data_IF_943776303330
#
_entry.id   IF_943776303330
#
_cell.length_a   1.000
_cell.length_b   1.000
_cell.length_c   1.000
_cell.angle_alpha   90.00
_cell.angle_beta   90.00
_cell.angle_gamma   90.00
#
_symmetry.space_group_name_H-M   'P 1'
#
loop_
_entity.id
_entity.type
_entity.pdbx_description
1 polymer ?
#
# COMPACT_ATOMS: atom_id res chain seq x y z
N UNK A 1 -14.15 7.94 -14.53
CA UNK A 1 -15.51 7.76 -14.24
C UNK A 1 -16.33 8.01 -15.51
N UNK A 2 -16.61 6.97 -16.30
CA UNK A 2 -17.37 7.71 -17.20
C UNK A 2 -18.94 6.91 -16.59
N UNK A 3 -20.36 7.83 -16.87
CA UNK A 3 -21.49 7.53 -16.96
C UNK A 3 -22.25 6.58 -17.39
N UNK A 4 -22.43 5.91 -16.83
CA UNK A 4 -23.70 4.55 -17.25
C UNK A 4 -23.18 3.01 -17.35
N UNK A 5 -21.14 2.53 -17.35
CA UNK A 5 -20.84 1.63 -17.12
C UNK A 5 -21.25 0.58 -16.04
N UNK A 6 -21.36 -0.50 -16.03
CA UNK A 6 -21.14 -1.49 -14.49
C UNK A 6 -19.87 -0.94 -14.08
N UNK A 7 -19.43 -0.86 -12.80
CA UNK A 7 -18.44 -1.27 -12.47
C UNK A 7 -17.86 -2.41 -12.53
N UNK A 8 -16.09 -1.93 -13.15
CA UNK A 8 -15.37 -3.44 -13.18
C UNK A 8 -15.39 -4.27 -12.30
N UNK A 9 -15.46 -4.06 -11.29
CA UNK A 9 -16.02 -5.36 -10.41
C UNK A 9 -17.02 -6.24 -10.37
N UNK A 10 -17.87 -5.90 -11.31
CA UNK A 10 -19.56 -6.58 -11.81
C UNK A 10 -19.08 -7.57 -13.29
N UNK A 11 -17.86 -7.13 -14.18
CA UNK A 11 -18.04 -7.56 -14.92
C UNK A 11 -17.65 -9.03 -15.18
N UNK A 12 -18.96 -10.01 -15.74
CA UNK A 12 -19.25 -11.23 -15.48
C UNK A 12 -20.39 -11.47 -14.63
N UNK A 13 -21.39 -10.69 -14.35
CA UNK A 13 -22.11 -10.99 -13.84
C UNK A 13 -22.10 -11.64 -11.91
N UNK A 14 -21.00 -11.60 -11.64
CA UNK A 14 -20.47 -12.12 -10.60
C UNK A 14 -20.04 -11.32 -9.44
N UNK A 15 -20.55 -11.63 -8.17
CA UNK A 15 -20.02 -10.28 -7.02
C UNK A 15 -19.39 -11.86 -5.85
N UNK A 16 -18.35 -11.01 -5.77
CA UNK A 16 -17.60 -12.25 -4.36
C UNK A 16 -16.10 -11.31 -3.70
N UNK A 17 -15.90 -11.37 -2.69
CA UNK A 17 -15.37 -10.42 -1.59
C UNK A 17 -13.79 -10.57 -2.42
N UNK A 18 -13.76 -11.38 -2.86
CA UNK A 18 -11.90 -11.78 -3.63
C UNK A 18 -12.38 -12.08 -5.07
N UNK A 19 -13.06 -11.94 -6.18
CA UNK A 19 -13.46 -11.93 -7.25
C UNK A 19 -12.45 -11.42 -7.79
N UNK A 20 -11.52 -12.59 -8.41
CA UNK A 20 -10.16 -12.04 -9.33
C UNK A 20 -8.91 -11.71 -8.90
N UNK A 21 -9.27 -12.25 -7.83
CA UNK A 21 -7.82 -12.33 -7.11
C UNK A 21 -6.86 -13.50 -7.09
N UNK A 22 -7.16 -14.56 -7.41
CA UNK A 22 -6.60 -15.84 -7.35
C UNK A 22 -5.65 -15.28 -8.29
N UNK A 23 -3.98 -15.89 -8.29
CA UNK A 23 -2.96 -15.84 -9.00
C UNK A 23 -3.05 -14.55 -9.69
N UNK A 24 -3.41 -13.13 -8.83
CA UNK A 24 -3.35 -12.13 -9.52
C UNK A 24 -2.37 -11.22 -8.49
N UNK A 25 -1.71 -10.26 -8.90
CA UNK A 25 -0.68 -9.40 -7.73
C UNK A 25 -1.36 -7.86 -7.26
N UNK A 26 -1.18 -7.51 -6.37
CA UNK A 26 -1.92 -6.21 -6.03
C UNK A 26 -1.04 -4.90 -6.41
N UNK A 27 -0.39 -4.92 -7.43
CA UNK A 27 1.07 -4.01 -8.63
C UNK A 27 1.95 -4.43 -8.16
N UNK A 28 3.06 -3.35 -8.70
CA UNK A 28 4.21 -3.33 -8.59
C UNK A 28 4.91 -2.34 -7.27
N UNK A 29 5.85 -3.02 -6.18
CA UNK A 29 6.23 -2.66 -4.96
C UNK A 29 7.77 -2.25 -5.73
N UNK A 30 8.15 -1.17 -4.86
CA UNK A 30 9.65 -0.81 -4.73
C UNK A 30 9.57 -1.36 -3.45
N UNK A 31 11.14 -1.72 -2.71
CA UNK A 31 11.50 -1.77 -1.36
C UNK A 31 12.55 -1.67 -1.50
N UNK A 32 13.54 -1.11 -0.24
CA UNK A 32 14.75 -1.24 0.04
C UNK A 32 15.17 -2.91 0.27
N UNK A 33 16.78 -3.32 -0.69
CA UNK A 33 17.24 -4.59 -0.47
C UNK A 33 17.52 -4.82 0.62
N UNK A 34 18.00 -3.93 1.46
CA UNK A 34 18.94 -3.25 2.89
C UNK A 34 20.48 -4.00 2.27
N UNK A 35 20.63 -3.36 1.14
CA UNK A 35 22.30 -3.87 0.75
C UNK A 35 23.02 -2.14 1.26
N UNK A 36 22.41 -1.73 1.00
CA UNK A 36 23.29 0.13 1.38
C UNK A 36 23.01 0.16 3.09
N UNK A 37 21.66 0.11 3.56
CA UNK A 37 21.41 -0.14 5.25
C UNK A 37 20.47 -1.53 5.52
N UNK A 38 20.89 -2.10 6.51
CA UNK A 38 20.05 -3.41 6.81
C UNK A 38 18.83 -3.10 7.56
N UNK A 39 18.60 -1.85 8.16
CA UNK A 39 17.83 -0.86 9.05
C UNK A 39 16.92 -1.24 8.55
N UNK A 40 16.60 -1.23 6.78
CA UNK A 40 15.85 -0.55 5.79
C UNK A 40 15.01 -2.33 5.31
N UNK A 41 15.58 -3.23 5.31
CA UNK A 41 14.75 -4.35 4.65
C UNK A 41 13.66 -4.54 4.75
N UNK A 42 13.22 -4.26 3.46
CA UNK A 42 12.05 -4.98 3.15
C UNK A 42 10.76 -3.45 3.40
N UNK A 43 11.59 -2.56 3.50
CA UNK A 43 10.66 -1.16 4.02
C UNK A 43 10.32 -0.72 2.40
N UNK A 44 9.31 -0.33 2.43
CA UNK A 44 8.54 -0.13 0.95
C UNK A 44 9.15 1.69 0.97
N UNK A 45 9.49 1.96 -0.45
CA UNK A 45 9.52 3.05 -1.17
C UNK A 45 8.17 3.71 -1.93
N UNK A 46 8.01 2.57 -2.87
CA UNK A 46 6.66 2.76 -3.49
C UNK A 46 5.72 1.51 -3.63
N UNK A 47 4.38 2.10 -4.11
CA UNK A 47 4.02 1.04 -4.79
C UNK A 47 2.96 2.08 -6.08
N UNK A 48 2.99 0.95 -6.96
CA UNK A 48 2.42 1.26 -8.50
C UNK A 48 2.90 2.81 -8.95
N UNK A 49 4.40 3.18 -8.49
CA UNK A 49 5.48 3.96 -8.39
C UNK A 49 5.25 5.15 -7.70
N UNK A 50 3.67 5.02 -6.80
CA UNK A 50 3.29 6.67 -5.68
C UNK A 50 4.40 6.53 -4.62
N UNK A 51 4.55 7.14 -3.96
CA UNK A 51 5.37 7.32 -2.31
C UNK A 51 4.11 7.54 -1.02
N UNK A 52 3.24 8.15 -1.44
CA UNK A 52 1.90 8.48 -0.84
C UNK A 52 0.76 7.98 -1.46
N UNK A 53 -0.31 7.70 -0.88
CA UNK A 53 -1.56 7.32 -1.60
C UNK A 53 -2.48 8.84 -1.54
N UNK A 54 -3.60 8.39 -2.35
CA UNK A 54 -3.93 9.47 -3.16
C UNK A 54 -5.53 9.56 -2.40
N UNK A 55 -6.02 8.42 -1.38
CA UNK A 55 -7.50 7.84 -1.07
C UNK A 55 -7.62 8.68 0.18
N UNK A 56 -6.53 9.49 1.16
CA UNK A 56 -7.07 9.68 2.41
C UNK A 56 -6.82 11.19 2.57
N UNK A 57 -8.40 11.85 2.15
CA UNK A 57 -8.46 13.13 1.58
C UNK A 57 -9.55 13.50 3.21
N UNK A 58 -9.07 14.01 3.86
CA UNK A 58 -10.33 14.60 4.98
C UNK A 58 -10.27 16.36 5.38
N UNK A 59 -10.94 16.84 4.76
CA UNK A 59 -11.24 18.03 4.73
C UNK A 59 -11.68 18.98 5.67
N UNK A 60 -11.79 18.43 7.40
CA UNK A 60 -11.53 18.24 8.31
C UNK A 60 -10.44 18.45 9.31
N UNK A 61 -9.51 17.43 8.82
CA UNK A 61 -8.05 17.77 9.41
C UNK A 61 -7.09 18.57 8.62
N UNK A 62 -5.98 19.31 9.43
CA UNK A 62 -5.15 19.77 8.94
C UNK A 62 -3.97 18.91 8.43
N UNK A 63 -3.66 20.16 7.14
CA UNK A 63 -3.12 19.36 6.17
C UNK A 63 -1.87 18.57 6.28
N UNK A 64 -1.07 18.68 7.37
CA UNK A 64 -0.29 17.99 7.89
C UNK A 64 -0.41 16.21 8.29
N UNK A 65 -1.93 16.54 9.04
CA UNK A 65 -2.24 15.32 9.68
C UNK A 65 -2.78 14.10 8.55
N UNK A 66 -3.78 15.18 6.97
CA UNK A 66 -3.62 14.48 5.60
C UNK A 66 -3.11 13.76 5.09
N UNK A 67 -1.50 14.52 5.07
CA UNK A 67 -0.36 14.21 4.54
C UNK A 67 0.11 12.53 4.99
N UNK A 68 0.30 12.63 6.76
CA UNK A 68 0.65 11.68 7.50
C UNK A 68 -0.78 10.24 7.16
N UNK A 69 -1.56 9.93 6.52
CA UNK A 69 -2.44 9.02 6.68
C UNK A 69 -2.30 8.71 5.04
N UNK A 70 -1.78 9.28 4.32
CA UNK A 70 -1.25 8.66 2.76
C UNK A 70 0.36 8.63 2.94
N UNK A 71 1.05 8.04 4.06
CA UNK A 71 1.92 7.92 3.58
C UNK A 71 2.01 6.29 4.08
N UNK A 72 3.18 5.66 2.84
CA UNK A 72 2.89 4.12 3.01
C UNK A 72 4.59 3.57 4.20
N UNK A 73 4.16 3.86 5.15
CA UNK A 73 5.13 3.21 6.32
C UNK A 73 5.30 1.56 6.38
N UNK A 74 6.35 1.08 6.63
CA UNK A 74 6.82 -0.12 6.71
C UNK A 74 7.37 -1.19 5.87
N UNK A 75 7.30 -2.37 6.44
CA UNK A 75 7.23 -3.14 5.03
C UNK A 75 5.73 -3.86 5.06
N UNK A 76 5.96 -4.72 3.86
CA UNK A 76 4.73 -5.38 4.04
C UNK A 76 4.07 -6.78 4.66
N UNK A 77 4.54 -6.48 5.82
CA UNK A 77 4.55 -7.47 7.12
C UNK A 77 5.27 -8.93 6.22
N UNK A 78 5.94 -9.41 5.68
CA UNK A 78 6.16 -10.98 5.50
C UNK A 78 7.64 -10.70 6.00
N UNK A 79 8.47 -9.87 6.12
CA UNK A 79 9.78 -9.44 6.19
C UNK A 79 9.89 -8.57 7.44
N UNK A 80 10.81 -7.79 8.26
CA UNK A 80 11.13 -6.94 9.02
C UNK A 80 12.67 -6.90 8.91
N UNK A 81 13.78 -5.91 9.14
CA UNK A 81 14.85 -5.63 9.82
C UNK A 81 15.63 -6.12 10.46
N UNK A 82 16.94 -6.72 10.07
CA UNK A 82 17.24 -7.48 11.41
C UNK A 82 17.13 -6.77 12.54
N UNK A 83 17.71 -7.60 14.22
CA UNK A 83 18.10 -7.15 15.47
C UNK A 83 16.90 -6.27 15.97
N UNK A 84 15.66 -6.54 15.80
CA UNK A 84 14.67 -6.00 16.43
C UNK A 84 14.77 -5.98 17.75
N UNK A 85 14.99 -5.02 18.45
CA UNK A 85 14.45 -5.25 20.14
C UNK A 85 13.01 -5.01 20.46
N UNK A 86 12.83 -5.38 21.70
CA UNK A 86 11.63 -5.27 22.33
C UNK A 86 11.01 -4.15 23.03
N UNK A 87 11.71 -2.95 22.70
CA UNK A 87 11.17 -1.91 22.88
C UNK A 87 10.45 -1.21 21.73
N UNK A 88 10.78 -1.33 20.46
CA UNK A 88 10.64 -1.32 19.01
C UNK A 88 8.95 -2.12 18.97
N UNK A 89 7.51 -1.25 19.22
CA UNK A 89 6.55 -1.78 19.09
C UNK A 89 5.84 -0.99 17.72
#
# INVERSE_FOLDING_TARGET
>A
MAPGGIPAEFVGDTFAFLNQKNGTSSGAWKIHSGVQDSSSLGQMVSWNGMKELPFWTNSSLPITQQQYCNKLNGSDGTLYPPLVSKDRT
#
